data_IF_390126503698
#
_entry.id   IF_390126503698
#
_cell.length_a   1.000
_cell.length_b   1.000
_cell.length_c   1.000
_cell.angle_alpha   90.00
_cell.angle_beta   90.00
_cell.angle_gamma   90.00
#
_symmetry.space_group_name_H-M   'P 1'
#
loop_
_entity.id
_entity.type
_entity.pdbx_description
1 polymer ?
#
# COMPACT_ATOMS: atom_id res chain seq x y z
N UNK A 1 5.49 26.99 -22.36
CA UNK A 1 6.10 25.88 -21.13
C UNK A 1 4.89 26.52 -19.90
N UNK A 2 4.47 25.13 -19.55
CA UNK A 2 3.37 25.32 -18.56
C UNK A 2 4.77 25.46 -17.33
N UNK A 3 4.29 26.38 -16.05
CA UNK A 3 4.99 25.85 -14.88
C UNK A 3 4.58 25.32 -14.32
N UNK A 4 4.18 24.16 -13.93
CA UNK A 4 4.04 22.68 -13.04
C UNK A 4 4.99 22.99 -12.30
N UNK A 5 4.65 23.27 -11.01
CA UNK A 5 5.91 22.96 -9.56
C UNK A 5 6.01 21.41 -9.41
N UNK A 6 6.75 21.09 -9.54
CA UNK A 6 7.08 19.19 -9.09
C UNK A 6 6.97 18.85 -7.26
N UNK A 7 6.50 18.66 -6.98
CA UNK A 7 6.24 18.63 -5.37
C UNK A 7 6.90 17.63 -5.15
N UNK A 8 8.76 18.39 -4.34
CA UNK A 8 9.48 17.50 -3.62
C UNK A 8 8.39 16.96 -2.51
N UNK A 9 8.42 15.56 -2.38
CA UNK A 9 8.36 14.95 -1.35
C UNK A 9 9.41 14.78 -0.25
N UNK A 10 9.58 16.05 0.41
CA UNK A 10 10.66 15.79 1.44
C UNK A 10 10.62 14.65 2.69
N UNK A 11 11.16 13.52 2.79
CA UNK A 11 11.19 12.65 3.67
C UNK A 11 11.33 13.77 5.38
N UNK A 12 9.60 14.03 5.45
CA UNK A 12 9.52 15.14 6.75
C UNK A 12 9.74 13.63 7.71
N UNK A 13 10.14 13.83 9.31
CA UNK A 13 9.91 12.79 10.10
C UNK A 13 8.80 12.41 10.75
N UNK A 14 7.81 12.02 9.42
CA UNK A 14 6.36 11.62 9.52
C UNK A 14 6.90 10.23 10.04
N UNK A 15 5.78 9.94 11.62
CA UNK A 15 5.84 8.74 12.18
C UNK A 15 5.07 7.90 11.41
N UNK A 16 5.06 6.95 10.90
CA UNK A 16 3.94 6.13 9.99
C UNK A 16 3.82 4.75 11.11
N UNK A 17 2.61 4.66 10.74
CA UNK A 17 2.64 3.43 11.79
C UNK A 17 1.39 2.09 10.55
N UNK A 18 2.36 1.53 10.63
CA UNK A 18 2.37 0.05 9.55
C UNK A 18 1.51 -1.01 10.38
N UNK A 19 0.36 -1.55 9.97
CA UNK A 19 -0.33 -2.46 10.45
C UNK A 19 -0.38 -3.85 9.15
N UNK A 20 0.01 -5.14 9.88
CA UNK A 20 0.15 -6.16 8.70
C UNK A 20 -0.56 -7.45 9.05
N UNK A 21 -1.96 -7.14 9.82
CA UNK A 21 -2.84 -8.07 9.88
C UNK A 21 -4.46 -6.86 9.26
N UNK A 22 -5.42 -7.71 9.21
CA UNK A 22 -6.66 -7.16 8.73
C UNK A 22 -7.47 -7.09 9.75
N UNK A 23 -7.82 -5.71 10.21
CA UNK A 23 -7.99 -5.32 11.22
C UNK A 23 -7.72 -5.82 13.16
N UNK A 24 -6.33 -5.33 12.77
CA UNK A 24 -6.06 -5.56 13.85
C UNK A 24 -5.24 -4.20 14.22
N UNK A 25 -5.30 -3.97 15.73
CA UNK A 25 -4.93 -3.17 16.33
C UNK A 25 -3.05 -2.57 16.73
N UNK A 26 -2.63 -3.89 16.64
CA UNK A 26 -1.59 -4.01 16.33
C UNK A 26 -0.72 -3.30 15.45
N UNK A 27 -0.06 -2.37 15.21
CA UNK A 27 1.33 -2.06 14.67
C UNK A 27 2.72 -1.99 14.66
N UNK A 28 3.50 -1.88 14.08
CA UNK A 28 4.65 -1.36 13.97
C UNK A 28 4.88 0.02 13.73
N UNK A 29 6.17 0.78 14.14
CA UNK A 29 6.67 2.36 13.22
C UNK A 29 7.72 1.75 12.26
N UNK A 30 8.47 0.65 12.40
CA UNK A 30 9.17 -0.27 10.96
C UNK A 30 8.67 -0.52 10.25
N UNK A 31 8.89 -0.08 8.69
CA UNK A 31 8.59 -0.15 7.66
C UNK A 31 9.28 -1.83 7.27
N UNK A 32 10.00 -2.25 7.47
CA UNK A 32 10.81 -3.46 7.92
C UNK A 32 9.42 -4.70 7.99
N UNK A 33 8.37 -4.26 8.79
CA UNK A 33 7.22 -4.71 8.91
C UNK A 33 6.05 -5.16 8.13
N UNK A 34 6.27 -4.54 6.66
CA UNK A 34 5.73 -4.85 5.43
C UNK A 34 6.49 -5.23 4.27
N UNK A 35 7.97 -5.43 4.66
CA UNK A 35 9.11 -5.46 3.61
C UNK A 35 9.74 -7.01 3.54
N UNK A 36 10.15 -7.47 2.81
CA UNK A 36 10.98 -8.33 2.28
C UNK A 36 12.31 -8.45 3.12
N UNK A 37 12.67 -9.85 3.78
CA UNK A 37 14.80 -9.70 3.92
C UNK A 37 15.18 -9.38 2.65
N UNK A 38 16.40 -9.13 2.84
CA UNK A 38 17.16 -9.24 1.81
C UNK A 38 17.76 -10.69 1.84
N UNK A 39 18.18 -10.77 0.43
CA UNK A 39 18.72 -12.15 0.40
C UNK A 39 20.27 -11.61 0.34
N UNK A 40 21.50 -12.91 1.16
CA UNK A 40 22.55 -13.08 1.72
C UNK A 40 23.30 -12.35 0.28
N UNK A 41 23.03 -12.77 -0.92
CA UNK A 41 23.85 -11.91 -2.16
C UNK A 41 23.54 -10.67 -2.97
N UNK A 42 22.40 -9.97 -1.96
CA UNK A 42 22.02 -8.57 -2.66
C UNK A 42 20.61 -7.90 -2.41
N UNK A 43 20.15 -7.00 -2.37
CA UNK A 43 18.65 -6.94 -2.43
C UNK A 43 17.70 -7.25 -3.21
N UNK A 44 16.48 -7.79 -2.99
CA UNK A 44 15.66 -8.18 -3.66
C UNK A 44 14.62 -6.96 -4.32
N UNK A 45 13.66 -6.82 -4.86
CA UNK A 45 12.42 -5.86 -5.12
C UNK A 45 11.62 -5.74 -3.88
N UNK A 46 11.26 -7.11 -3.26
CA UNK A 46 10.17 -7.00 -2.44
C UNK A 46 11.12 -6.74 -1.43
N UNK A 47 12.45 -6.87 -1.21
CA UNK A 47 13.37 -6.21 0.02
C UNK A 47 13.57 -3.94 0.37
N UNK A 48 13.08 -4.14 -1.03
CA UNK A 48 13.71 -2.75 -1.27
C UNK A 48 11.62 -1.97 -1.03
N UNK A 49 10.73 -2.44 -1.19
CA UNK A 49 9.96 -1.90 -1.84
C UNK A 49 9.15 -2.36 -0.42
N UNK A 50 8.25 -3.39 -0.99
CA UNK A 50 7.12 -4.32 -0.06
C UNK A 50 6.95 -5.59 -0.39
N UNK A 51 6.94 -6.59 0.80
CA UNK A 51 6.36 -8.14 0.09
C UNK A 51 5.28 -7.93 -0.53
N UNK A 52 4.88 -9.05 -1.49
CA UNK A 52 3.06 -9.42 -1.67
C UNK A 52 2.93 -9.94 -0.70
N UNK A 53 2.67 -9.34 0.41
CA UNK A 53 1.51 -9.26 1.64
C UNK A 53 0.13 -8.80 1.01
N UNK A 54 -0.84 -10.20 1.22
CA UNK A 54 -2.02 -9.62 1.10
C UNK A 54 -2.61 -8.74 1.21
N UNK A 55 -2.33 -8.20 2.60
CA UNK A 55 -3.13 -6.69 3.11
C UNK A 55 -1.96 -6.42 4.09
N UNK A 56 -2.25 -4.65 3.65
CA UNK A 56 -1.02 -4.30 4.71
C UNK A 56 -1.75 -2.60 4.99
N UNK A 57 -1.77 -1.99 6.01
CA UNK A 57 -2.58 -0.80 6.55
C UNK A 57 -1.07 0.46 6.73
N UNK A 58 -1.37 1.48 6.42
CA UNK A 58 -0.36 2.60 6.83
C UNK A 58 -1.09 3.49 7.20
N UNK A 59 -0.88 4.10 8.28
CA UNK A 59 -1.75 5.71 8.83
C UNK A 59 0.22 6.66 8.73
N UNK A 60 -0.77 7.95 8.27
CA UNK A 60 0.24 8.84 8.56
C UNK A 60 -0.49 10.13 8.88
N UNK A 61 -0.41 10.49 10.77
CA UNK A 61 -1.40 11.88 10.78
C UNK A 61 -0.64 13.31 10.41
N UNK A 62 0.39 13.24 9.45
CA UNK A 62 0.74 14.36 9.07
C UNK A 62 0.87 14.28 7.37
N UNK A 63 0.13 13.37 7.11
CA UNK A 63 -0.15 13.65 5.29
C UNK A 63 -0.72 14.97 4.94
N UNK A 64 -0.27 14.97 3.35
CA UNK A 64 -1.27 15.76 3.06
C UNK A 64 -2.44 16.01 3.07
N UNK A 65 -2.95 15.28 2.76
CA UNK A 65 -4.67 15.13 2.51
C UNK A 65 -5.07 13.95 3.56
N UNK A 66 -6.10 14.81 4.30
CA UNK A 66 -6.96 13.60 5.40
C UNK A 66 -8.39 13.06 4.83
N UNK A 67 -7.56 11.96 3.82
CA UNK A 67 -8.19 11.25 3.23
C UNK A 67 -7.60 9.64 3.57
N UNK A 68 -8.78 8.74 3.20
CA UNK A 68 -8.83 7.55 3.38
C UNK A 68 -8.30 6.67 2.23
N UNK A 69 -7.93 5.97 1.48
CA UNK A 69 -7.60 5.31 0.01
C UNK A 69 -7.43 3.79 0.61
N UNK A 70 -8.25 2.58 -0.53
CA UNK A 70 -8.15 1.38 -0.17
C UNK A 70 -7.19 0.96 -1.93
N UNK A 71 -6.29 0.01 -1.96
CA UNK A 71 -6.17 0.46 -3.46
C UNK A 71 -5.53 -1.27 -3.56
N UNK A 72 -6.13 -1.79 -4.48
CA UNK A 72 -5.78 -3.21 -4.82
C UNK A 72 -5.26 -2.92 -6.54
N UNK A 73 -3.93 -3.80 -6.00
CA UNK A 73 -2.77 -3.52 -6.85
C UNK A 73 -2.39 -5.14 -7.32
N UNK A 74 -1.52 -4.89 -8.30
CA UNK A 74 -0.58 -5.86 -8.26
C UNK A 74 1.22 -5.59 -8.13
N UNK A 75 2.18 -6.16 -8.04
CA UNK A 75 3.35 -5.88 -8.12
C UNK A 75 3.88 -4.77 -8.08
N UNK A 76 3.37 -4.06 -9.18
CA UNK A 76 4.34 -3.14 -9.78
C UNK A 76 3.78 -1.53 -9.14
N UNK A 77 2.95 -1.69 -8.33
CA UNK A 77 2.80 -0.43 -7.19
C UNK A 77 3.54 -0.05 -6.16
N UNK A 78 4.38 -1.36 -5.73
CA UNK A 78 5.51 -1.06 -4.47
C UNK A 78 6.39 0.12 -4.22
N UNK A 79 6.99 0.63 -5.72
CA UNK A 79 7.58 1.98 -5.67
C UNK A 79 6.83 3.22 -5.20
N UNK A 80 5.24 3.21 -5.23
CA UNK A 80 4.71 4.69 -5.08
C UNK A 80 3.73 4.72 -3.72
N UNK A 81 4.38 3.64 -3.06
CA UNK A 81 3.91 3.01 -1.69
C UNK A 81 4.22 4.45 -0.88
N UNK A 82 5.43 5.20 -0.65
CA UNK A 82 6.23 6.01 -0.11
C UNK A 82 5.59 7.06 -0.79
N UNK A 83 5.02 7.91 -1.90
CA UNK A 83 4.75 8.94 -2.37
C UNK A 83 3.07 8.88 -1.85
N UNK A 84 2.76 7.81 -1.69
CA UNK A 84 1.21 7.55 -1.58
C UNK A 84 0.99 7.62 0.31
N UNK A 85 2.35 7.57 0.61
CA UNK A 85 2.44 7.30 2.42
C UNK A 85 2.10 8.86 2.97
N UNK A 86 2.76 9.73 2.02
CA UNK A 86 2.91 11.76 2.08
C UNK A 86 1.59 11.80 1.87
N UNK A 87 1.09 11.53 0.90
CA UNK A 87 -0.26 11.99 0.43
C UNK A 87 -1.37 11.52 0.74
N UNK A 88 -1.71 10.45 1.73
CA UNK A 88 -2.71 10.18 1.96
C UNK A 88 -2.76 9.87 3.50
N UNK A 89 -3.55 10.13 4.08
CA UNK A 89 -3.79 10.24 5.89
C UNK A 89 -3.75 8.72 5.79
N UNK A 90 -4.74 7.50 5.13
CA UNK A 90 -4.82 6.05 5.66
C UNK A 90 -4.75 5.58 4.64
N UNK A 91 -3.82 4.70 4.11
CA UNK A 91 -3.62 3.58 2.75
C UNK A 91 -4.12 2.16 3.26
N UNK A 92 -4.51 1.36 3.04
CA UNK A 92 -5.09 0.15 3.07
C UNK A 92 -4.84 -0.10 1.61
N UNK A 93 -3.48 -1.17 1.32
CA UNK A 93 -3.10 -1.81 0.40
C UNK A 93 -3.53 -3.35 0.66
N UNK A 94 -4.17 -3.50 -0.71
CA UNK A 94 -4.31 -5.74 -1.15
C UNK A 94 -3.95 -5.74 -2.12
N UNK A 95 -3.36 -6.76 -1.89
CA UNK A 95 -2.99 -7.81 -3.23
C UNK A 95 -3.48 -9.26 -3.26
N UNK A 96 -4.31 -9.29 -4.47
CA UNK A 96 -5.67 -10.64 -4.59
C UNK A 96 -4.75 -11.81 -4.30
N UNK A 97 -3.45 -12.04 -4.55
CA UNK A 97 -2.76 -13.11 -4.89
C UNK A 97 -2.28 -13.81 -3.65
N UNK A 98 -1.98 -12.57 -2.71
CA UNK A 98 -1.20 -12.83 -1.38
C UNK A 98 -2.72 -12.78 -0.64
N UNK A 99 -3.84 -12.75 -0.30
CA UNK A 99 -4.76 -12.92 0.01
C UNK A 99 -4.96 -14.58 1.12
N UNK A 100 -4.76 -14.35 2.10
CA UNK A 100 -5.28 -15.81 2.98
C UNK A 100 -6.17 -15.94 3.44
N UNK A 101 -7.24 -16.37 3.78
CA UNK A 101 -7.76 -16.24 4.49
C UNK A 101 -9.39 -15.35 4.15
N UNK A 102 -9.29 -14.29 3.98
CA UNK A 102 -9.74 -12.57 3.63
C UNK A 102 -10.20 -12.56 2.11
N UNK A 103 -11.46 -12.25 2.28
CA UNK A 103 -12.16 -12.25 0.95
C UNK A 103 -11.80 -10.78 0.70
N UNK A 104 -11.54 -10.59 -0.89
CA UNK A 104 -11.54 -9.24 -1.24
C UNK A 104 -12.76 -8.05 -0.60
N UNK A 105 -13.99 -8.75 -1.27
CA UNK A 105 -14.96 -8.45 -1.26
C UNK A 105 -15.31 -7.91 0.90
N UNK A 106 -14.74 -8.63 1.74
CA UNK A 106 -15.26 -8.29 3.21
C UNK A 106 -14.73 -6.64 3.15
N UNK A 107 -12.89 -6.87 2.42
CA UNK A 107 -11.68 -5.67 2.77
C UNK A 107 -13.04 -4.48 2.25
N UNK A 108 -13.79 -4.53 0.93
CA UNK A 108 -14.04 -3.82 0.40
C UNK A 108 -15.23 -3.10 0.98
N UNK A 109 -16.17 -4.13 1.59
CA UNK A 109 -17.59 -4.13 2.28
C UNK A 109 -16.89 -3.03 3.67
N UNK A 110 -16.19 -3.75 4.43
CA UNK A 110 -15.69 -3.13 5.75
C UNK A 110 -15.02 -1.59 5.73
N UNK A 111 -14.46 -1.57 4.42
CA UNK A 111 -13.54 -0.47 4.63
C UNK A 111 -13.83 0.88 4.91
N UNK A 112 -13.28 2.04 5.57
CA UNK A 112 -13.71 3.14 5.60
C UNK A 112 -12.83 4.21 4.68
N UNK A 113 -12.63 3.29 3.57
CA UNK A 113 -11.74 4.67 2.76
C UNK A 113 -12.70 5.40 1.43
N UNK A 114 -12.42 6.89 1.96
CA UNK A 114 -13.08 7.73 1.16
C UNK A 114 -12.92 7.26 -0.34
N UNK A 115 -12.15 6.53 -0.89
CA UNK A 115 -11.50 6.24 -2.21
C UNK A 115 -11.21 4.89 -2.58
N UNK A 116 -11.57 4.58 -3.77
CA UNK A 116 -11.51 2.87 -4.18
C UNK A 116 -10.12 3.47 -5.36
N UNK A 117 -8.56 2.65 -5.43
CA UNK A 117 -7.67 2.94 -6.60
C UNK A 117 -7.79 1.36 -6.93
N UNK A 118 -8.11 0.81 -8.27
CA UNK A 118 -7.48 -0.62 -8.67
C UNK A 118 -6.00 -0.20 -9.63
N UNK A 119 -5.11 -0.47 -9.38
CA UNK A 119 -3.81 -0.02 -9.93
C UNK A 119 -3.36 -1.31 -10.25
N UNK A 120 -3.40 -1.99 -11.36
CA UNK A 120 -3.22 -3.35 -12.38
C UNK A 120 -2.76 -2.87 -13.23
N UNK A 121 -1.29 -3.60 -13.83
CA UNK A 121 -0.82 -3.32 -15.20
C UNK A 121 -1.81 -3.81 -16.29
N UNK A 122 -1.40 -3.09 -17.40
CA UNK A 122 -2.39 -3.23 -18.35
C UNK A 122 -2.68 -4.47 -19.66
N UNK A 123 -2.05 -5.51 -18.89
CA UNK A 123 -1.87 -7.01 -19.51
C UNK A 123 -2.93 -7.87 -18.41
N UNK A 124 -3.21 -7.28 -17.05
CA UNK A 124 -4.07 -7.89 -16.17
C UNK A 124 -5.32 -6.97 -16.57
N UNK A 125 -6.34 -7.83 -17.27
CA UNK A 125 -7.60 -6.97 -17.30
C UNK A 125 -8.74 -8.36 -17.47
N UNK A 126 -7.84 -9.86 -17.00
CA UNK A 126 -9.21 -10.52 -16.72
C UNK A 126 -8.29 -11.65 -16.11
N UNK A 127 -8.81 -12.45 -15.04
CA UNK A 127 -8.74 -13.66 -14.55
C UNK A 127 -8.49 -13.53 -12.95
N UNK A 128 -7.96 -14.46 -12.41
CA UNK A 128 -8.48 -14.07 -10.64
C UNK A 128 -8.32 -13.22 -10.05
N UNK A 129 -7.71 -12.07 -10.59
CA UNK A 129 -7.56 -10.75 -10.13
C UNK A 129 -9.27 -9.75 -10.02
N UNK A 130 -9.71 -10.21 -10.97
CA UNK A 130 -11.00 -9.62 -11.11
C UNK A 130 -12.54 -10.58 -10.63
N UNK A 131 -11.52 -11.33 -9.85
CA UNK A 131 -13.02 -12.45 -8.87
C UNK A 131 -13.56 -11.10 -7.16
N UNK A 132 -14.42 -10.47 -7.50
CA UNK A 132 -14.79 -9.83 -6.19
C UNK A 132 -15.75 -10.43 -5.74
#
# INVERSE_FOLDING_TARGET
STMESIPVLKDNESVIRYYSSYGSEDFSFHKASIQGDALPEGQTYDSVYTQNVGYYKMVNGNSLLDTKVLIIKDSMQNPMTDMFSYMFNTREIVDIRGLKGLSLYTVIEESDADLVLLMYHQNNVTGEMFDF
#
